data_IF_138618835963
#
_entry.id   IF_138618835963
#
_cell.length_a   1.000
_cell.length_b   1.000
_cell.length_c   1.000
_cell.angle_alpha   90.00
_cell.angle_beta   90.00
_cell.angle_gamma   90.00
#
_symmetry.space_group_name_H-M   'P 1'
#
loop_
_entity.id
_entity.type
_entity.pdbx_description
1 polymer ?
#
# COMPACT_ATOMS: atom_id res chain seq x y z
N UNK A 1 18.05 39.96 19.08
CA UNK A 1 16.88 39.49 19.32
C UNK A 1 16.97 37.98 18.85
N UNK A 2 17.09 37.36 19.93
CA UNK A 2 17.51 36.31 20.49
C UNK A 2 15.99 35.30 20.49
N UNK A 3 15.35 34.55 19.42
CA UNK A 3 14.25 34.12 19.72
C UNK A 3 14.37 32.56 20.48
N UNK A 4 14.11 32.70 21.88
CA UNK A 4 14.13 31.41 22.36
C UNK A 4 13.01 30.35 21.85
N UNK A 5 13.32 29.10 21.35
CA UNK A 5 12.40 28.27 20.59
C UNK A 5 12.03 27.72 22.32
N UNK A 6 10.65 27.43 22.68
CA UNK A 6 10.16 26.94 23.89
C UNK A 6 9.88 25.37 22.86
N UNK A 7 10.79 23.95 23.42
CA UNK A 7 10.36 22.97 23.50
C UNK A 7 10.01 22.56 24.64
N UNK A 8 8.69 22.42 24.17
CA UNK A 8 7.26 21.49 25.18
C UNK A 8 8.00 19.88 25.01
N UNK A 9 9.01 19.33 26.00
CA UNK A 9 8.67 17.85 26.58
C UNK A 9 7.42 17.96 27.37
N UNK A 10 6.84 16.89 26.73
CA UNK A 10 5.63 16.40 27.60
C UNK A 10 6.17 15.28 28.37
N UNK A 11 5.95 15.48 29.58
CA UNK A 11 6.37 14.61 30.40
C UNK A 11 5.28 14.08 30.96
N UNK A 12 5.10 13.08 30.64
CA UNK A 12 3.99 11.99 30.79
C UNK A 12 3.83 11.50 32.81
N UNK A 13 2.73 12.23 33.32
CA UNK A 13 2.23 12.13 34.30
C UNK A 13 1.86 10.62 34.22
N UNK A 14 2.37 10.02 35.28
CA UNK A 14 2.08 8.40 35.87
C UNK A 14 0.80 8.49 36.14
N UNK A 15 -0.22 7.72 36.00
CA UNK A 15 -1.13 7.69 36.99
C UNK A 15 -0.96 6.69 38.11
N UNK A 16 -1.84 6.54 39.33
CA UNK A 16 -1.52 5.62 39.97
C UNK A 16 -1.84 4.04 39.81
N UNK A 17 -0.93 3.21 40.12
CA UNK A 17 -1.26 2.01 40.02
C UNK A 17 -1.76 1.46 41.47
N UNK A 18 -2.91 1.04 40.95
CA UNK A 18 -3.49 0.31 42.12
C UNK A 18 -3.55 -1.20 42.40
N UNK A 19 -3.19 -1.81 43.27
CA UNK A 19 -2.70 -2.99 43.46
C UNK A 19 -4.19 -4.13 43.18
N UNK A 20 -3.99 -4.67 41.81
CA UNK A 20 -5.03 -5.98 41.48
C UNK A 20 -4.91 -7.39 42.87
N UNK A 21 -5.89 -7.43 43.75
CA UNK A 21 -6.16 -8.19 44.37
C UNK A 21 -7.49 -9.73 43.78
N UNK A 22 -6.55 -10.81 43.48
CA UNK A 22 -6.98 -11.75 42.98
C UNK A 22 -7.87 -12.47 44.10
N UNK A 23 -9.08 -12.99 43.36
CA UNK A 23 -9.66 -14.44 44.05
C UNK A 23 -9.41 -15.90 43.56
N UNK A 24 -8.53 -16.73 44.56
CA UNK A 24 -8.50 -18.31 44.37
C UNK A 24 -9.87 -19.05 44.01
N UNK A 25 -9.72 -19.90 43.40
CA UNK A 25 -10.76 -20.42 43.48
C UNK A 25 -10.96 -21.44 42.17
N UNK A 26 -11.14 -22.54 41.54
CA UNK A 26 -11.02 -24.03 42.11
C UNK A 26 -12.19 -24.33 41.07
N UNK A 27 -12.73 -25.39 40.57
CA UNK A 27 -13.63 -26.35 39.73
C UNK A 27 -13.56 -26.96 38.91
N UNK A 28 -13.12 -28.40 39.07
CA UNK A 28 -13.04 -29.20 38.13
C UNK A 28 -14.50 -30.09 37.94
N UNK A 29 -14.48 -31.13 36.84
CA UNK A 29 -15.42 -31.99 36.55
C UNK A 29 -16.44 -31.57 35.56
N UNK A 30 -16.80 -32.63 34.74
CA UNK A 30 -16.38 -33.46 34.13
C UNK A 30 -17.45 -34.25 32.51
N UNK A 31 -16.43 -34.75 32.05
CA UNK A 31 -16.86 -35.39 30.53
C UNK A 31 -18.43 -35.45 30.64
N UNK A 32 -19.19 -35.81 29.62
CA UNK A 32 -19.69 -36.79 29.08
C UNK A 32 -19.99 -36.85 27.69
N UNK A 33 -19.46 -38.27 26.83
CA UNK A 33 -19.70 -38.39 25.44
C UNK A 33 -21.02 -38.70 25.05
N UNK A 34 -21.09 -38.94 23.37
CA UNK A 34 -22.42 -39.60 22.69
C UNK A 34 -22.33 -39.18 21.33
N UNK A 35 -21.87 -39.89 20.92
CA UNK A 35 -22.05 -40.43 19.47
C UNK A 35 -23.00 -42.10 19.68
N UNK A 36 -22.92 -42.57 18.06
CA UNK A 36 -23.78 -41.83 16.86
C UNK A 36 -24.75 -42.40 16.28
N UNK A 37 -25.63 -42.58 15.51
CA UNK A 37 -26.26 -43.57 14.43
C UNK A 37 -26.23 -43.24 13.20
N UNK A 38 -25.84 -43.69 12.00
CA UNK A 38 -25.93 -44.55 10.84
C UNK A 38 -27.39 -45.04 10.52
N UNK A 39 -27.57 -45.02 8.95
CA UNK A 39 -28.39 -45.25 8.44
C UNK A 39 -29.42 -44.64 7.26
N UNK A 40 -28.90 -44.89 5.89
CA UNK A 40 -29.52 -45.49 4.94
C UNK A 40 -29.13 -46.21 4.21
N UNK A 41 -28.82 -46.69 2.86
CA UNK A 41 -28.53 -46.87 2.03
C UNK A 41 -30.02 -46.90 1.02
N UNK A 42 -29.80 -46.38 0.07
CA UNK A 42 -31.14 -47.44 -1.48
C UNK A 42 -30.48 -47.05 -2.58
N UNK A 43 -30.15 -48.05 -2.84
CA UNK A 43 -29.45 -48.35 -4.36
C UNK A 43 -30.63 -48.20 -5.56
N UNK A 44 -30.36 -47.91 -6.45
CA UNK A 44 -31.53 -48.23 -7.77
C UNK A 44 -30.74 -48.37 -9.08
N UNK A 45 -30.16 -49.07 -9.81
CA UNK A 45 -29.71 -50.09 -11.08
C UNK A 45 -30.94 -49.32 -12.21
N UNK A 46 -30.28 -48.62 -13.20
CA UNK A 46 -31.28 -48.79 -14.45
C UNK A 46 -30.18 -48.93 -15.85
N UNK A 47 -30.07 -50.25 -16.06
CA UNK A 47 -29.17 -50.45 -17.23
C UNK A 47 -30.26 -50.18 -18.52
N UNK A 48 -29.41 -49.27 -19.56
CA UNK A 48 -30.45 -49.67 -20.89
C UNK A 48 -29.11 -49.41 -21.74
N UNK A 49 -28.51 -50.56 -22.35
CA UNK A 49 -28.44 -50.82 -23.78
C UNK A 49 -28.39 -50.16 -25.01
N UNK A 50 -28.00 -49.34 -25.77
CA UNK A 50 -27.80 -49.17 -27.27
C UNK A 50 -26.77 -48.85 -27.59
N UNK A 51 -26.18 -49.52 -28.57
CA UNK A 51 -25.19 -49.11 -29.82
C UNK A 51 -25.92 -48.06 -31.31
N UNK A 52 -25.09 -47.21 -31.21
CA UNK A 52 -25.11 -46.66 -32.70
C UNK A 52 -23.95 -46.20 -32.98
N UNK A 53 -22.70 -46.99 -33.55
CA UNK A 53 -21.48 -46.69 -34.35
C UNK A 53 -22.12 -45.38 -35.32
N UNK A 54 -21.39 -44.33 -34.70
CA UNK A 54 -20.32 -43.60 -35.96
C UNK A 54 -19.30 -43.07 -35.72
N UNK A 55 -18.37 -43.46 -36.34
CA UNK A 55 -16.89 -42.54 -36.10
C UNK A 55 -17.73 -41.05 -37.14
N UNK A 56 -17.44 -40.29 -36.42
CA UNK A 56 -16.42 -38.74 -36.61
C UNK A 56 -15.67 -38.10 -36.26
N UNK A 57 -14.33 -38.51 -36.77
CA UNK A 57 -13.55 -37.62 -36.19
C UNK A 57 -13.65 -36.01 -36.72
N UNK A 58 -14.41 -35.54 -35.39
CA UNK A 58 -14.49 -34.32 -35.18
C UNK A 58 -13.36 -33.83 -35.07
N UNK A 59 -12.12 -33.09 -35.73
CA UNK A 59 -11.12 -32.73 -35.41
C UNK A 59 -11.97 -31.40 -34.11
N UNK A 60 -11.30 -31.67 -33.01
CA UNK A 60 -11.33 -30.59 -32.04
C UNK A 60 -10.34 -29.51 -32.50
N UNK A 61 -10.73 -28.68 -33.08
CA UNK A 61 -10.18 -27.19 -32.97
C UNK A 61 -9.76 -26.91 -31.76
N UNK A 62 -8.59 -27.42 -31.62
CA UNK A 62 -8.03 -26.82 -30.33
C UNK A 62 -7.64 -25.26 -30.55
N UNK A 63 -8.84 -24.74 -30.20
CA UNK A 63 -9.01 -23.27 -30.19
C UNK A 63 -7.34 -23.09 -28.65
N UNK A 64 -6.28 -22.58 -29.83
CA UNK A 64 -5.21 -22.77 -29.14
C UNK A 64 -5.01 -21.37 -27.69
N UNK A 65 -5.24 -22.15 -26.54
CA UNK A 65 -4.68 -21.41 -25.67
C UNK A 65 -3.70 -19.99 -25.83
N UNK A 66 -4.12 -18.92 -26.01
CA UNK A 66 -3.16 -17.52 -26.26
C UNK A 66 -3.36 -16.83 -25.30
N UNK A 67 -2.05 -16.53 -24.56
CA UNK A 67 -1.15 -16.19 -24.13
C UNK A 67 -0.67 -14.42 -24.40
N UNK A 68 -1.43 -13.35 -24.22
CA UNK A 68 -0.71 -12.30 -25.00
C UNK A 68 0.33 -11.24 -23.95
N UNK A 69 1.15 -10.66 -24.28
CA UNK A 69 2.12 -10.03 -23.26
C UNK A 69 2.15 -8.59 -24.33
N UNK A 70 1.68 -7.83 -23.76
CA UNK A 70 1.11 -6.34 -24.39
C UNK A 70 2.38 -5.27 -23.26
N UNK A 71 3.12 -4.33 -24.54
CA UNK A 71 4.15 -3.16 -24.07
C UNK A 71 3.65 -2.00 -24.44
N UNK A 72 3.42 -0.94 -23.27
CA UNK A 72 3.36 0.17 -23.95
C UNK A 72 4.60 0.76 -23.07
N UNK A 73 5.19 1.08 -24.42
CA UNK A 73 6.45 2.19 -24.71
C UNK A 73 6.36 2.76 -25.78
N UNK A 74 6.60 4.16 -25.70
CA UNK A 74 7.23 4.72 -26.93
C UNK A 74 8.93 4.62 -27.41
N UNK A 75 9.16 3.81 -28.09
CA UNK A 75 10.30 3.36 -28.69
C UNK A 75 10.95 4.08 -29.90
N UNK A 76 10.41 5.16 -30.48
CA UNK A 76 10.83 5.61 -31.10
C UNK A 76 11.20 4.80 -32.34
N UNK A 77 12.73 5.05 -32.99
CA UNK A 77 12.79 4.51 -33.81
C UNK A 77 13.43 2.87 -33.72
N UNK A 78 13.20 2.48 -32.53
CA UNK A 78 13.67 1.16 -31.65
C UNK A 78 12.54 -0.05 -32.39
N UNK A 79 12.93 -0.91 -32.02
CA UNK A 79 12.42 -2.17 -32.11
C UNK A 79 12.10 -3.05 -30.72
N UNK A 80 10.69 -3.32 -30.61
CA UNK A 80 10.73 -4.15 -29.13
C UNK A 80 10.42 -5.24 -29.40
N UNK A 81 11.66 -6.14 -28.87
CA UNK A 81 11.53 -7.85 -28.66
C UNK A 81 11.01 -8.16 -27.16
N UNK A 82 10.89 -9.27 -26.71
CA UNK A 82 10.75 -10.18 -25.54
C UNK A 82 11.86 -11.29 -25.37
N UNK A 83 12.23 -11.22 -24.70
CA UNK A 83 12.95 -12.88 -23.74
C UNK A 83 12.06 -13.37 -23.03
N UNK A 84 12.26 -15.19 -22.52
CA UNK A 84 11.52 -15.09 -21.25
C UNK A 84 11.64 -16.51 -20.96
N UNK A 85 11.04 -17.24 -19.88
CA UNK A 85 11.71 -18.65 -19.41
C UNK A 85 10.75 -19.54 -19.94
N UNK A 86 9.79 -19.83 -20.83
CA UNK A 86 9.65 -20.82 -22.09
C UNK A 86 9.04 -20.70 -23.17
N UNK A 87 9.01 -21.93 -23.88
CA UNK A 87 8.72 -21.94 -25.23
C UNK A 87 7.28 -20.70 -25.55
N UNK A 88 7.59 -20.33 -26.56
CA UNK A 88 8.45 -20.12 -27.95
C UNK A 88 9.54 -18.87 -27.51
N UNK A 89 9.69 -18.55 -26.33
CA UNK A 89 10.72 -17.01 -25.95
C UNK A 89 11.34 -18.33 -24.84
N UNK A 90 13.04 -17.71 -24.85
CA UNK A 90 13.81 -18.03 -24.57
C UNK A 90 14.94 -16.60 -24.15
N UNK A 91 15.32 -16.79 -23.14
CA UNK A 91 16.45 -15.59 -22.55
C UNK A 91 17.47 -15.39 -23.49
N UNK A 92 17.95 -16.19 -24.65
CA UNK A 92 19.69 -16.10 -25.42
C UNK A 92 18.85 -14.78 -26.49
N UNK A 93 17.79 -15.10 -26.94
CA UNK A 93 17.49 -14.45 -28.38
C UNK A 93 15.86 -14.09 -28.47
N UNK A 94 15.81 -12.77 -28.55
CA UNK A 94 14.08 -11.94 -28.40
C UNK A 94 13.48 -12.47 -29.74
N UNK A 95 12.67 -12.70 -29.03
CA UNK A 95 11.24 -12.54 -30.19
C UNK A 95 10.31 -11.13 -30.65
N UNK A 96 10.54 -10.87 -31.81
CA UNK A 96 10.13 -9.33 -32.19
C UNK A 96 8.96 -9.09 -31.66
N UNK A 97 8.26 -8.04 -31.35
CA UNK A 97 6.76 -7.85 -30.71
C UNK A 97 6.33 -7.02 -32.07
N UNK A 98 5.19 -7.09 -32.70
CA UNK A 98 4.40 -6.67 -33.20
C UNK A 98 4.13 -5.39 -32.39
N UNK A 99 4.05 -3.81 -33.53
CA UNK A 99 3.91 -2.48 -32.73
C UNK A 99 2.37 -2.44 -33.55
N UNK A 100 1.40 -2.34 -32.19
CA UNK A 100 0.13 -1.88 -32.70
C UNK A 100 -0.22 -0.71 -33.14
N UNK A 101 0.66 0.29 -32.58
CA UNK A 101 0.77 1.77 -32.64
C UNK A 101 2.02 2.20 -32.41
N UNK A 102 1.81 3.52 -31.73
CA UNK A 102 2.87 4.64 -31.17
C UNK A 102 3.38 4.15 -30.26
N UNK A 103 3.14 3.89 -29.82
CA UNK A 103 3.21 3.24 -27.87
C UNK A 103 3.04 2.20 -27.55
N UNK A 104 2.15 1.29 -28.47
CA UNK A 104 1.91 -0.02 -27.76
C UNK A 104 2.27 -1.34 -28.75
N UNK A 105 2.72 -2.20 -28.05
CA UNK A 105 3.40 -3.75 -28.71
C UNK A 105 2.80 -4.69 -28.23
N UNK A 106 2.64 -5.68 -28.83
CA UNK A 106 1.72 -6.75 -28.81
C UNK A 106 2.90 -8.01 -29.06
N UNK A 107 2.83 -9.36 -28.64
CA UNK A 107 2.70 -10.83 -29.22
C UNK A 107 1.99 -11.51 -28.63
N UNK A 108 1.02 -12.36 -29.44
CA UNK A 108 0.48 -13.88 -29.22
C UNK A 108 1.32 -15.40 -28.99
N UNK A 109 1.32 -15.60 -27.77
CA UNK A 109 1.92 -16.93 -27.47
C UNK A 109 1.12 -18.14 -27.19
N UNK A 110 1.21 -18.84 -28.56
CA UNK A 110 0.57 -19.82 -28.61
C UNK A 110 1.14 -21.24 -27.79
N UNK A 111 0.55 -21.87 -27.23
CA UNK A 111 1.25 -23.62 -26.68
C UNK A 111 1.59 -23.85 -25.16
N UNK A 112 1.34 -22.38 -24.76
CA UNK A 112 1.58 -22.33 -23.12
C UNK A 112 0.44 -23.20 -22.54
N UNK A 113 0.83 -23.82 -21.54
CA UNK A 113 -0.07 -24.67 -20.60
C UNK A 113 -1.14 -23.47 -20.20
N UNK A 114 -2.39 -23.74 -20.08
CA UNK A 114 -3.43 -22.93 -18.66
C UNK A 114 -2.42 -22.32 -17.50
N UNK A 115 -2.50 -21.13 -17.05
CA UNK A 115 -1.95 -21.38 -16.13
C UNK A 115 -0.30 -21.34 -15.38
N UNK A 116 0.34 -21.50 -16.34
CA UNK A 116 1.70 -22.20 -16.66
C UNK A 116 2.21 -20.44 -16.34
N UNK A 117 3.53 -20.89 -15.13
CA UNK A 117 4.51 -19.44 -14.70
C UNK A 117 5.63 -19.14 -16.05
N UNK A 118 5.33 -17.85 -16.81
CA UNK A 118 5.88 -17.36 -17.34
C UNK A 118 6.52 -16.15 -16.86
N UNK A 119 7.91 -16.16 -16.93
CA UNK A 119 8.63 -15.10 -16.88
C UNK A 119 9.25 -14.50 -17.94
N UNK A 120 9.27 -12.84 -18.01
CA UNK A 120 9.50 -12.61 -19.31
C UNK A 120 9.94 -10.98 -19.26
N UNK A 121 10.65 -10.50 -20.32
CA UNK A 121 11.27 -9.06 -20.39
C UNK A 121 11.24 -8.55 -21.20
N UNK A 122 10.82 -7.36 -21.96
CA UNK A 122 11.24 -6.28 -22.66
C UNK A 122 12.35 -5.85 -23.41
N UNK A 123 12.77 -5.79 -24.85
CA UNK A 123 14.67 -5.98 -24.65
C UNK A 123 14.27 -4.79 -25.95
N UNK A 124 14.43 -3.43 -26.24
CA UNK A 124 14.94 -3.11 -27.13
C UNK A 124 16.01 -3.52 -27.71
N UNK A 125 15.69 -3.00 -29.53
CA UNK A 125 16.64 -4.04 -30.31
C UNK A 125 17.03 -5.43 -30.36
N UNK A 126 16.49 -5.98 -29.06
CA UNK A 126 17.44 -7.49 -28.76
C UNK A 126 18.62 -7.12 -28.14
N UNK A 127 18.88 -5.84 -27.31
CA UNK A 127 20.26 -5.92 -27.13
C UNK A 127 19.70 -4.95 -25.10
N UNK A 128 18.99 -4.17 -25.44
CA UNK A 128 18.72 -3.42 -23.94
C UNK A 128 17.73 -3.82 -23.31
N UNK A 129 18.02 -4.71 -22.13
CA UNK A 129 17.44 -4.76 -21.36
C UNK A 129 16.43 -3.77 -20.53
N UNK A 130 14.74 -3.94 -20.19
CA UNK A 130 14.06 -3.28 -19.25
C UNK A 130 14.55 -2.95 -18.16
N UNK A 131 14.60 -2.14 -17.79
CA UNK A 131 15.24 -2.14 -16.18
C UNK A 131 14.34 -2.71 -15.23
N UNK A 132 14.77 -2.90 -13.58
CA UNK A 132 13.45 -3.91 -12.81
C UNK A 132 13.77 -5.24 -12.55
N UNK A 133 12.60 -6.00 -12.13
CA UNK A 133 12.39 -6.88 -12.27
C UNK A 133 12.00 -7.93 -13.71
N UNK A 134 11.94 -9.30 -13.54
CA UNK A 134 10.99 -9.74 -14.78
C UNK A 134 9.77 -9.70 -14.20
N UNK A 135 9.01 -9.21 -15.48
CA UNK A 135 7.73 -9.47 -15.56
C UNK A 135 7.50 -11.22 -15.63
N UNK A 136 5.79 -10.89 -15.00
CA UNK A 136 5.31 -12.49 -14.95
C UNK A 136 3.86 -12.31 -15.89
N UNK A 137 3.72 -13.67 -16.30
CA UNK A 137 2.72 -13.58 -17.03
C UNK A 137 1.68 -15.58 -16.53
N UNK A 138 0.80 -15.58 -16.63
CA UNK A 138 0.24 -16.91 -16.45
C UNK A 138 -0.22 -17.46 -17.77
N UNK A 139 -0.82 -18.85 -18.56
CA UNK A 139 -0.88 -19.31 -19.36
C UNK A 139 -2.41 -18.51 -19.82
N UNK A 140 -2.63 -18.23 -20.52
CA UNK A 140 -4.12 -18.07 -20.99
C UNK A 140 -4.31 -16.61 -20.70
N UNK A 141 -3.48 -16.12 -20.18
CA UNK A 141 -3.42 -14.52 -19.79
C UNK A 141 -2.98 -13.25 -20.77
N UNK A 142 -3.80 -12.07 -19.98
CA UNK A 142 -3.29 -10.99 -21.23
C UNK A 142 -2.40 -10.13 -20.18
N UNK A 143 -1.09 -9.49 -20.57
CA UNK A 143 -0.88 -8.89 -19.29
C UNK A 143 -0.09 -7.93 -19.78
N UNK A 144 -0.65 -6.66 -19.66
CA UNK A 144 0.52 -5.24 -20.00
C UNK A 144 1.23 -4.39 -19.09
N UNK A 145 2.33 -4.22 -19.43
CA UNK A 145 3.19 -3.37 -18.81
C UNK A 145 3.68 -2.40 -19.62
N UNK A 146 4.54 -1.48 -18.42
CA UNK A 146 5.05 -0.06 -19.14
C UNK A 146 6.13 -0.20 -18.60
N UNK A 147 7.03 -0.87 -19.26
CA UNK A 147 8.80 -0.77 -18.95
C UNK A 147 9.55 0.76 -19.00
N UNK A 148 10.41 0.29 -18.24
CA UNK A 148 11.66 1.83 -18.73
C UNK A 148 12.75 1.33 -18.75
N UNK A 149 13.96 1.70 -19.39
CA UNK A 149 15.00 0.99 -20.42
C UNK A 149 16.37 1.98 -19.91
N UNK A 150 16.25 3.50 -19.55
CA UNK A 150 17.65 3.98 -19.40
C UNK A 150 17.31 4.58 -17.72
N UNK A 151 15.82 5.28 -16.84
CA UNK A 151 16.64 5.69 -15.93
C UNK A 151 16.49 4.46 -14.40
N UNK A 152 17.84 4.91 -13.67
CA UNK A 152 17.84 4.23 -12.71
C UNK A 152 16.93 4.65 -11.37
N UNK A 153 16.70 6.12 -11.34
CA UNK A 153 16.12 6.45 -10.37
C UNK A 153 15.06 7.55 -10.92
N UNK A 154 14.42 7.61 -9.80
CA UNK A 154 13.45 8.50 -9.40
C UNK A 154 14.25 10.13 -9.31
N UNK A 155 13.13 11.07 -9.08
CA UNK A 155 13.54 12.28 -9.01
C UNK A 155 12.08 12.86 -7.66
N UNK A 156 12.90 14.30 -6.83
CA UNK A 156 11.64 14.52 -5.82
C UNK A 156 12.06 16.21 -6.06
N UNK A 157 11.18 16.74 -5.52
CA UNK A 157 10.90 18.37 -5.14
C UNK A 157 10.07 19.14 -4.03
N UNK A 158 10.09 20.03 -3.69
CA UNK A 158 9.01 20.69 -3.37
C UNK A 158 8.11 21.23 -4.24
N UNK A 159 7.04 21.00 -5.29
CA UNK A 159 6.54 20.78 -6.41
C UNK A 159 5.74 21.89 -6.07
N UNK A 160 5.05 22.02 -4.96
CA UNK A 160 4.35 23.50 -4.15
C UNK A 160 4.78 23.63 -3.37
N UNK A 161 5.55 24.91 -3.14
CA UNK A 161 6.22 25.61 -1.72
C UNK A 161 5.35 26.21 -1.14
N UNK A 162 4.09 26.26 -1.72
CA UNK A 162 2.91 27.29 -0.83
C UNK A 162 1.60 27.39 -1.66
N UNK A 163 1.10 26.17 -1.14
CA UNK A 163 0.42 25.58 -1.63
C UNK A 163 -1.28 25.81 -0.08
N UNK A 164 -2.14 26.15 -0.65
CA UNK A 164 -2.94 27.27 -0.05
C UNK A 164 -4.17 26.39 0.11
N UNK A 165 -4.23 26.10 1.57
CA UNK A 165 -6.00 25.67 1.49
C UNK A 165 -6.96 26.40 2.20
N UNK A 166 -8.20 26.32 0.84
CA UNK A 166 -9.17 27.61 1.41
C UNK A 166 -10.44 26.79 2.86
N UNK A 167 -10.35 25.63 2.30
CA UNK A 167 -10.81 25.02 3.92
C UNK A 167 -10.14 25.20 5.23
N UNK A 168 -9.12 25.25 5.25
CA UNK A 168 -7.70 25.08 6.41
C UNK A 168 -7.45 27.12 6.89
N UNK A 169 -7.57 27.52 5.53
CA UNK A 169 -7.35 28.94 5.99
C UNK A 169 -5.70 29.38 6.26
N UNK A 170 -4.59 28.14 5.48
CA UNK A 170 -3.40 28.36 5.59
C UNK A 170 -2.49 27.92 4.28
N UNK A 171 -1.38 27.81 4.61
CA UNK A 171 -0.67 27.31 3.20
C UNK A 171 0.44 26.67 3.96
N UNK A 172 1.38 25.67 2.94
CA UNK A 172 2.03 24.34 3.31
C UNK A 172 2.67 24.31 2.09
N UNK A 173 4.22 23.63 2.27
CA UNK A 173 4.78 23.07 1.38
C UNK A 173 4.38 21.81 0.96
N UNK A 174 4.09 21.29 -0.02
CA UNK A 174 3.94 19.74 -1.10
C UNK A 174 5.24 19.35 -2.03
N UNK A 175 5.77 18.28 -1.49
CA UNK A 175 6.52 17.33 -1.75
C UNK A 175 6.54 16.47 -2.60
N UNK A 176 7.21 16.07 -3.85
CA UNK A 176 6.80 14.81 -5.19
C UNK A 176 7.65 14.24 -5.58
N UNK A 177 7.62 12.85 -5.13
CA UNK A 177 8.48 12.38 -5.60
C UNK A 177 8.03 11.73 -7.27
N UNK A 178 8.39 11.28 -8.21
CA UNK A 178 8.04 10.46 -9.56
C UNK A 178 9.05 9.65 -9.36
N UNK A 179 8.48 8.07 -9.87
CA UNK A 179 9.49 7.43 -9.64
C UNK A 179 10.21 6.90 -11.14
N UNK A 180 11.29 6.31 -11.72
CA UNK A 180 11.97 6.32 -12.73
C UNK A 180 10.96 5.55 -14.00
N UNK A 181 10.11 4.79 -13.95
CA UNK A 181 9.49 4.56 -15.19
C UNK A 181 8.50 6.02 -15.14
N UNK A 182 7.72 6.08 -14.17
CA UNK A 182 7.08 7.61 -14.76
C UNK A 182 7.91 8.78 -15.46
N UNK A 183 8.66 9.03 -15.07
CA UNK A 183 9.46 10.01 -15.66
C UNK A 183 10.47 9.70 -17.29
N UNK A 184 10.35 8.55 -17.50
CA UNK A 184 10.82 7.66 -19.01
C UNK A 184 9.98 7.57 -19.44
N UNK A 185 8.97 6.73 -19.03
CA UNK A 185 7.85 6.20 -19.81
C UNK A 185 6.18 7.04 -19.59
N UNK A 186 6.46 7.57 -20.85
CA UNK A 186 4.77 8.56 -20.86
C UNK A 186 3.72 7.96 -20.67
N UNK A 187 3.95 6.56 -21.10
CA UNK A 187 2.52 5.85 -21.06
C UNK A 187 2.32 5.41 -19.55
N UNK A 188 3.21 5.14 -18.92
CA UNK A 188 3.12 4.56 -17.69
C UNK A 188 1.70 5.72 -16.08
N UNK A 189 0.80 5.58 -15.99
CA UNK A 189 -0.03 5.88 -14.78
C UNK A 189 0.77 4.99 -13.13
N UNK A 190 0.67 5.97 -12.35
CA UNK A 190 1.25 5.15 -11.08
C UNK A 190 -0.56 5.38 -10.19
N UNK A 191 0.24 4.34 -8.92
CA UNK A 191 -0.42 4.59 -7.78
C UNK A 191 0.39 5.29 -7.25
N UNK A 192 -0.81 6.41 -5.86
CA UNK A 192 0.00 7.71 -5.14
C UNK A 192 -0.27 7.24 -3.91
N UNK A 193 0.62 7.33 -2.82
CA UNK A 193 1.67 7.45 -1.71
C UNK A 193 0.74 8.87 -1.13
N UNK A 194 -0.05 9.40 -0.33
CA UNK A 194 -0.53 10.43 0.36
C UNK A 194 0.71 10.34 1.86
N UNK A 195 1.93 11.14 1.93
CA UNK A 195 2.46 10.86 3.35
C UNK A 195 2.22 12.54 3.92
N UNK A 196 2.03 12.36 5.34
CA UNK A 196 1.70 13.32 6.03
C UNK A 196 3.12 13.82 6.71
N UNK A 197 3.56 15.31 7.52
CA UNK A 197 4.89 15.78 7.74
C UNK A 197 5.86 15.61 6.59
N UNK A 198 5.63 15.96 5.57
CA UNK A 198 6.51 16.07 4.47
C UNK A 198 7.87 17.09 4.37
N UNK A 199 7.82 17.57 5.61
CA UNK A 199 8.80 18.21 5.73
C UNK A 199 9.95 16.83 6.33
N UNK A 200 9.50 15.87 6.64
CA UNK A 200 10.70 14.75 7.31
C UNK A 200 10.71 13.81 6.07
N UNK A 201 10.72 13.87 5.48
CA UNK A 201 10.50 12.77 4.08
C UNK A 201 11.50 12.58 2.67
N UNK A 202 12.22 14.03 2.97
CA UNK A 202 13.35 13.97 1.57
C UNK A 202 14.30 14.44 1.95
N UNK A 203 14.35 16.18 2.55
CA UNK A 203 15.33 16.85 3.10
C UNK A 203 15.87 16.78 3.99
N UNK A 204 17.41 16.42 4.66
CA UNK A 204 17.12 16.30 5.73
C UNK A 204 17.73 17.98 7.08
N UNK A 205 17.50 18.82 5.73
CA UNK A 205 18.16 20.45 6.04
C UNK A 205 16.60 20.85 6.86
N UNK A 206 15.24 20.19 5.75
CA UNK A 206 13.88 20.76 6.42
C UNK A 206 13.49 19.88 7.42
N UNK A 207 13.96 18.20 7.37
CA UNK A 207 13.46 17.48 8.56
C UNK A 207 13.65 17.76 10.08
N UNK A 208 12.69 17.23 10.79
CA UNK A 208 13.14 16.92 12.41
C UNK A 208 14.26 16.16 13.11
N UNK A 209 15.54 16.93 13.39
CA UNK A 209 16.54 16.74 13.78
C UNK A 209 17.37 16.22 13.04
N UNK A 210 17.42 16.69 11.57
CA UNK A 210 17.91 16.39 10.26
C UNK A 210 17.54 14.33 9.98
N UNK A 211 16.82 14.26 10.14
CA UNK A 211 16.67 12.90 10.17
C UNK A 211 15.44 12.51 9.36
N UNK A 212 16.21 12.25 8.18
CA UNK A 212 14.33 12.01 7.03
C UNK A 212 13.85 10.84 6.94
N UNK A 213 12.46 9.70 6.41
CA UNK A 213 12.46 8.92 6.32
C UNK A 213 12.79 8.46 5.15
N UNK A 214 13.84 8.79 4.21
CA UNK A 214 14.67 8.24 3.31
C UNK A 214 13.40 7.39 2.35
N UNK A 215 12.23 8.42 2.05
CA UNK A 215 11.44 7.95 0.95
C UNK A 215 12.10 8.06 -0.18
N UNK A 216 13.28 8.59 -1.23
CA UNK A 216 13.79 8.69 -2.16
C UNK A 216 14.26 7.05 -2.48
N UNK A 217 15.22 7.29 -1.22
CA UNK A 217 16.15 5.78 -1.40
C UNK A 217 15.19 4.25 -1.71
N UNK A 218 13.96 4.27 -0.75
CA UNK A 218 13.20 3.16 -0.15
C UNK A 218 12.23 2.84 -1.58
N UNK A 219 11.58 3.92 -2.53
CA UNK A 219 11.62 4.27 -3.73
C UNK A 219 11.72 3.57 -4.78
N UNK A 220 13.54 4.29 -4.76
CA UNK A 220 14.44 3.59 -5.83
C UNK A 220 14.53 2.15 -5.85
N UNK A 221 15.23 1.55 -4.74
CA UNK A 221 15.31 0.10 -4.13
C UNK A 221 14.53 -0.60 -4.80
N UNK A 222 13.05 -0.34 -4.20
CA UNK A 222 11.61 -0.58 -5.07
C UNK A 222 11.47 -0.74 -6.11
N UNK A 223 11.78 0.08 -7.00
CA UNK A 223 11.93 0.12 -8.58
C UNK A 223 12.57 -0.93 -8.98
N UNK A 224 14.02 -0.74 -8.53
CA UNK A 224 15.08 -1.50 -8.93
C UNK A 224 14.88 -3.35 -8.54
N UNK A 225 14.58 -3.36 -7.55
CA UNK A 225 14.67 -4.88 -6.63
C UNK A 225 13.02 -5.36 -7.28
N UNK A 226 11.55 -4.64 -7.92
CA UNK A 226 10.64 -5.01 -7.59
C UNK A 226 10.07 -5.62 -6.25
N UNK A 227 10.63 -5.33 -5.16
CA UNK A 227 10.13 -5.05 -4.09
C UNK A 227 8.45 -4.69 -3.89
N UNK A 228 7.98 -3.96 -4.33
CA UNK A 228 6.63 -3.28 -4.35
C UNK A 228 6.38 -2.17 -5.82
N UNK A 229 5.40 -2.34 -6.05
CA UNK A 229 5.34 -1.02 -7.17
C UNK A 229 5.59 0.19 -6.83
N UNK A 230 6.41 0.85 -7.86
CA UNK A 230 6.74 2.26 -8.00
C UNK A 230 5.15 2.93 -8.07
N UNK A 231 5.47 4.22 -6.95
CA UNK A 231 4.66 5.14 -6.87
C UNK A 231 4.91 6.25 -7.40
N UNK A 232 4.11 7.32 -7.31
CA UNK A 232 4.12 8.67 -6.87
C UNK A 232 4.30 8.81 -5.13
N UNK A 233 4.73 9.53 -4.49
CA UNK A 233 4.73 10.01 -3.17
C UNK A 233 4.48 11.45 -3.21
N UNK A 234 3.71 12.48 -2.50
CA UNK A 234 2.61 13.50 -2.29
C UNK A 234 2.92 13.13 -0.26
N UNK A 235 4.02 14.13 -0.11
CA UNK A 235 4.74 14.26 0.98
C UNK A 235 3.88 15.67 1.65
N UNK A 236 2.91 15.85 2.15
CA UNK A 236 2.31 17.14 2.83
C UNK A 236 3.06 17.48 4.10
N UNK A 237 3.59 18.99 3.95
CA UNK A 237 4.18 19.28 5.24
C UNK A 237 2.98 19.87 6.27
N UNK A 238 3.17 19.40 7.62
CA UNK A 238 2.47 20.07 8.43
C UNK A 238 2.07 21.46 8.75
N UNK A 239 0.92 22.17 9.30
CA UNK A 239 1.09 23.76 9.34
C UNK A 239 1.74 23.71 10.72
N UNK A 240 2.74 23.28 10.86
CA UNK A 240 3.72 23.94 12.65
C UNK A 240 2.47 23.68 13.90
N UNK A 241 2.48 25.13 14.28
CA UNK A 241 1.34 25.18 15.34
C UNK A 241 0.04 24.42 15.28
N UNK A 242 -0.63 24.29 13.95
CA UNK A 242 -1.94 23.71 13.80
C UNK A 242 -1.71 21.98 13.60
N UNK A 243 -0.40 21.83 13.58
CA UNK A 243 -0.57 20.24 13.38
C UNK A 243 -1.38 19.66 14.89
N UNK A 244 -1.36 19.91 15.51
CA UNK A 244 -2.32 18.97 16.74
C UNK A 244 -3.76 19.08 16.31
N UNK A 245 -4.47 20.27 15.97
CA UNK A 245 -5.81 20.38 15.78
C UNK A 245 -5.89 20.04 14.55
N UNK A 246 -5.40 19.85 13.16
CA UNK A 246 -5.14 19.38 11.91
C UNK A 246 -5.12 17.74 11.98
N UNK A 247 -4.03 17.38 12.79
CA UNK A 247 -4.02 15.62 13.01
C UNK A 247 -5.15 14.88 13.50
N UNK A 248 -6.30 15.79 14.68
CA UNK A 248 -6.97 15.05 15.40
C UNK A 248 -8.56 15.15 15.17
N UNK A 249 -9.08 14.13 15.40
CA UNK A 249 -10.44 14.10 14.76
C UNK A 249 -11.16 14.64 16.05
N UNK A 250 -11.11 14.80 17.50
CA UNK A 250 -11.92 15.96 17.97
C UNK A 250 -11.05 16.87 19.55
N UNK A 251 -11.67 17.46 19.90
CA UNK A 251 -10.80 18.38 20.85
C UNK A 251 -10.18 17.28 22.26
N UNK A 252 -9.57 17.53 22.54
CA UNK A 252 -8.66 16.75 23.82
C UNK A 252 -8.49 17.88 24.64
N UNK A 253 -9.34 17.82 25.77
CA UNK A 253 -9.33 18.87 26.69
C UNK A 253 -7.96 18.63 27.78
N UNK A 254 -7.68 17.57 27.95
CA UNK A 254 -6.26 16.97 28.67
C UNK A 254 -5.05 17.69 27.87
N UNK A 255 -5.50 17.93 27.16
CA UNK A 255 -4.22 18.36 25.64
C UNK A 255 -4.23 19.85 25.63
N UNK A 256 -5.78 20.45 25.67
CA UNK A 256 -6.10 21.75 25.24
C UNK A 256 -5.88 22.61 23.75
N UNK A 257 -6.21 21.11 22.77
CA UNK A 257 -5.95 21.49 21.54
C UNK A 257 -6.87 20.21 20.85
N UNK A 258 -7.07 20.41 19.20
CA UNK A 258 -7.18 19.42 18.57
C UNK A 258 -8.62 19.47 17.42
N UNK A 259 -9.15 18.27 16.73
CA UNK A 259 -10.76 18.65 16.34
C UNK A 259 -10.61 19.42 14.70
N UNK A 260 -9.28 19.56 14.01
CA UNK A 260 -9.71 19.65 13.11
C UNK A 260 -9.30 18.98 11.52
N UNK A 261 -9.73 17.54 12.06
CA UNK A 261 -9.01 16.49 11.48
C UNK A 261 -10.32 16.13 10.53
N UNK A 262 -11.24 16.46 10.73
CA UNK A 262 -12.27 16.36 9.14
C UNK A 262 -11.75 17.39 8.45
N UNK A 263 -11.51 18.45 8.76
CA UNK A 263 -11.07 19.31 7.63
C UNK A 263 -10.19 19.49 6.80
N UNK A 264 -9.33 18.90 7.58
CA UNK A 264 -8.04 18.15 7.02
C UNK A 264 -7.77 16.95 5.66
N UNK A 265 -8.71 15.85 6.26
CA UNK A 265 -8.99 15.14 5.48
C UNK A 265 -10.18 15.75 4.15
N UNK A 266 -10.31 16.20 4.43
CA UNK A 266 -11.58 17.05 3.29
C UNK A 266 -10.33 17.95 2.35
N UNK A 267 -9.50 19.13 2.97
CA UNK A 267 -8.43 19.43 2.30
C UNK A 267 -7.96 18.38 1.28
N UNK A 268 -7.19 17.11 1.83
CA UNK A 268 -6.89 16.13 0.92
C UNK A 268 -7.55 15.64 -0.16
N UNK A 269 -8.67 15.67 0.64
CA UNK A 269 -9.79 14.64 -0.65
C UNK A 269 -10.43 16.16 -2.03
N UNK A 270 -10.64 17.18 -1.35
CA UNK A 270 -11.39 18.03 -2.07
C UNK A 270 -10.41 19.10 -2.66
N UNK A 271 -8.96 19.67 -1.89
CA UNK A 271 -8.42 20.30 -2.62
C UNK A 271 -6.76 19.70 -3.35
N UNK A 272 -6.25 19.39 -2.56
CA UNK A 272 -5.10 18.76 -2.97
C UNK A 272 -5.39 16.81 -3.96
N UNK A 273 -5.88 16.70 -3.79
CA UNK A 273 -5.79 15.05 -4.83
C UNK A 273 -6.18 15.39 -5.84
N UNK A 274 -7.17 16.21 -6.24
CA UNK A 274 -7.48 16.85 -7.23
C UNK A 274 -6.74 17.02 -8.55
N UNK A 275 -5.77 18.33 -7.35
CA UNK A 275 -4.45 18.87 -8.09
C UNK A 275 -3.32 17.93 -8.38
N UNK A 276 -3.24 17.18 -7.66
CA UNK A 276 -2.16 15.87 -7.86
C UNK A 276 -2.77 15.14 -9.28
N UNK A 277 -4.09 14.86 -9.11
CA UNK A 277 -4.55 13.97 -10.22
C UNK A 277 -4.62 14.46 -11.45
N UNK A 278 -5.08 16.20 -11.58
CA UNK A 278 -5.02 16.93 -12.53
C UNK A 278 -3.49 17.01 -13.13
N UNK A 279 -2.26 16.91 -12.35
CA UNK A 279 -1.00 17.55 -12.66
C UNK A 279 -0.20 16.15 -12.98
N UNK A 280 -0.22 15.28 -12.45
CA UNK A 280 -0.05 13.51 -13.65
C UNK A 280 -0.31 12.52 -13.66
N UNK A 281 -0.44 12.09 -14.10
CA UNK A 281 -0.62 10.35 -14.62
C UNK A 281 -0.70 9.86 -13.43
N UNK A 282 -2.33 9.92 -12.68
CA UNK A 282 -2.37 8.86 -11.64
C UNK A 282 -2.95 8.00 -12.04
N UNK A 283 -3.49 6.79 -10.96
CA UNK A 283 -4.35 5.88 -11.13
C UNK A 283 -5.19 6.16 -9.69
N UNK A 284 -6.28 7.68 -9.63
CA UNK A 284 -7.13 7.86 -9.31
C UNK A 284 -8.15 7.14 -8.12
N UNK A 285 -7.86 5.66 -8.51
CA UNK A 285 -8.97 4.80 -7.80
C UNK A 285 -8.75 4.49 -6.25
N UNK A 286 -9.52 4.28 -5.24
CA UNK A 286 -9.09 4.10 -4.16
C UNK A 286 -7.59 2.94 -3.61
N UNK A 287 -7.99 2.01 -4.34
CA UNK A 287 -7.16 0.85 -4.38
C UNK A 287 -5.39 1.10 -4.48
N UNK A 288 -5.25 2.18 -5.44
CA UNK A 288 -4.21 2.95 -5.86
C UNK A 288 -4.00 4.19 -5.07
N UNK A 289 -4.10 4.44 -4.22
CA UNK A 289 -4.71 5.80 -3.64
C UNK A 289 -4.26 5.13 -1.77
N UNK A 290 -2.84 5.75 -1.26
CA UNK A 290 -2.55 5.14 0.02
C UNK A 290 -2.53 6.52 0.95
N UNK A 291 -2.73 6.79 2.30
CA UNK A 291 -2.83 7.62 3.12
C UNK A 291 -1.48 7.08 4.41
N UNK A 292 -0.41 7.58 4.48
CA UNK A 292 0.31 7.02 5.32
C UNK A 292 1.73 7.69 6.45
N UNK A 293 1.45 8.28 7.69
CA UNK A 293 1.88 8.82 8.95
C UNK A 293 2.26 8.23 9.90
N UNK A 294 2.98 9.08 10.74
CA UNK A 294 3.29 8.39 12.12
C UNK A 294 2.97 9.19 13.56
N UNK A 295 2.85 9.08 14.39
CA UNK A 295 2.18 9.85 15.55
C UNK A 295 1.15 9.86 15.26
N UNK A 296 0.70 11.49 15.74
CA UNK A 296 -0.47 11.95 15.14
C UNK A 296 -0.70 11.83 13.63
N UNK A 297 0.14 11.48 12.99
CA UNK A 297 0.06 11.56 11.46
C UNK A 297 -0.41 9.76 10.89
N UNK A 298 -0.41 8.76 12.23
CA UNK A 298 -0.86 7.61 11.95
C UNK A 298 -2.22 7.30 12.30
N UNK A 299 -2.26 8.63 13.71
CA UNK A 299 -3.52 8.28 13.62
C UNK A 299 -4.73 9.36 13.03
N UNK A 300 -4.05 10.25 12.25
CA UNK A 300 -5.20 10.78 11.33
C UNK A 300 -5.11 9.82 9.76
N UNK A 301 -3.80 9.10 9.96
CA UNK A 301 -4.04 7.96 8.71
C UNK A 301 -5.61 7.24 8.84
N UNK A 302 -5.50 6.43 10.01
CA UNK A 302 -6.45 5.63 10.47
C UNK A 302 -7.78 5.95 10.99
N UNK A 303 -7.79 7.21 11.01
CA UNK A 303 -8.94 7.87 11.03
C UNK A 303 -9.60 8.13 9.39
N UNK A 304 -8.96 8.67 8.62
CA UNK A 304 -9.13 8.31 7.42
C UNK A 304 -9.89 7.44 6.44
N UNK A 305 -9.62 5.87 6.99
CA UNK A 305 -10.44 4.86 6.80
C UNK A 305 -11.73 4.90 7.34
N UNK A 306 -11.77 5.89 8.30
CA UNK A 306 -13.25 5.64 8.68
C UNK A 306 -14.13 6.65 8.20
N UNK A 307 -13.68 7.97 8.30
CA UNK A 307 -14.50 8.95 7.85
C UNK A 307 -14.45 9.15 6.38
N UNK A 308 -13.20 8.70 5.58
CA UNK A 308 -12.96 9.43 4.20
C UNK A 308 -13.49 8.71 3.49
N UNK A 309 -15.05 8.53 3.21
CA UNK A 309 -15.84 8.09 2.24
C UNK A 309 -15.18 7.17 1.26
N UNK A 310 -13.88 6.37 1.31
CA UNK A 310 -13.20 5.39 0.24
C UNK A 310 -12.05 6.14 -0.74
N UNK A 311 -12.21 7.23 -0.49
CA UNK A 311 -10.79 7.81 -1.00
C UNK A 311 -9.69 7.33 -0.63
N UNK A 312 -9.20 6.75 0.06
CA UNK A 312 -7.61 6.16 0.81
C UNK A 312 -8.14 4.69 1.33
N UNK A 313 -8.07 3.97 -0.23
CA UNK A 313 -8.54 2.33 -0.30
C UNK A 313 -7.18 1.68 0.92
N UNK A 314 -5.69 2.15 0.78
CA UNK A 314 -4.82 1.73 1.26
C UNK A 314 -4.55 2.54 2.98
N UNK A 315 -4.48 2.06 3.93
CA UNK A 315 -3.82 3.05 5.34
C UNK A 315 -2.61 2.73 5.88
N UNK A 316 -2.18 3.31 6.53
CA UNK A 316 -0.60 3.36 7.12
C UNK A 316 -0.33 4.03 8.07
N UNK A 317 -0.69 3.13 9.41
CA UNK A 317 -0.88 4.25 10.57
C UNK A 317 0.48 3.61 11.26
N UNK A 318 1.61 4.06 11.48
CA UNK A 318 2.99 3.95 12.02
C UNK A 318 3.12 4.93 13.57
N UNK A 319 3.27 3.84 14.75
CA UNK A 319 3.51 4.47 15.95
C UNK A 319 2.27 5.16 16.14
N UNK A 320 0.98 4.84 15.74
CA UNK A 320 -0.34 5.98 16.07
C UNK A 320 -0.27 6.40 17.40
N UNK A 321 -0.69 7.62 17.85
CA UNK A 321 -1.26 8.23 18.51
C UNK A 321 -3.03 8.03 19.28
N UNK A 322 -2.54 7.13 19.26
CA UNK A 322 -4.52 6.12 19.70
C UNK A 322 -4.84 6.23 20.92
N UNK A 323 -3.62 6.80 21.77
CA UNK A 323 -4.12 7.54 23.29
C UNK A 323 -5.33 8.68 22.74
N UNK A 324 -4.98 9.70 22.35
CA UNK A 324 -5.93 10.53 21.84
C UNK A 324 -7.58 10.75 22.26
N UNK A 325 -7.78 11.82 23.20
CA UNK A 325 -9.11 11.67 23.80
C UNK A 325 -9.47 10.08 23.87
N UNK A 326 -9.15 9.94 25.28
CA UNK A 326 -9.32 8.64 25.98
C UNK A 326 -9.71 7.70 24.66
N UNK A 327 -9.27 7.41 23.80
CA UNK A 327 -8.73 6.33 22.24
C UNK A 327 -9.76 6.21 21.54
N UNK A 328 -10.61 8.15 21.22
CA UNK A 328 -11.84 7.81 20.75
C UNK A 328 -11.65 7.43 19.42
N UNK A 329 -10.60 7.31 18.55
CA UNK A 329 -10.37 6.51 16.79
C UNK A 329 -10.95 4.84 17.82
N UNK A 330 -10.99 4.43 18.74
CA UNK A 330 -11.41 2.96 18.70
C UNK A 330 -12.57 2.87 19.11
N UNK A 331 -12.99 4.23 19.75
CA UNK A 331 -14.81 3.43 20.12
C UNK A 331 -15.40 4.24 18.42
N UNK A 332 -14.82 5.21 17.39
CA UNK A 332 -14.90 5.47 16.43
C UNK A 332 -15.08 4.37 15.50
N UNK A 333 -14.09 3.63 15.62
CA UNK A 333 -13.43 2.37 14.13
C UNK A 333 -15.14 0.90 14.83
N UNK A 334 -15.15 1.08 16.07
CA UNK A 334 -16.15 -0.20 16.34
C UNK A 334 -17.91 0.51 15.72
N UNK A 335 -17.71 1.84 15.46
CA UNK A 335 -19.48 2.10 14.71
C UNK A 335 -19.35 2.63 13.37
N UNK A 336 -17.78 2.44 13.09
CA UNK A 336 -17.74 3.00 11.22
C UNK A 336 -18.64 1.94 11.01
N UNK A 337 -19.46 2.76 9.79
CA UNK A 337 -20.05 1.69 8.73
C UNK A 337 -19.40 1.04 7.49
N UNK A 338 -20.49 1.09 5.95
CA UNK A 338 -19.73 -0.20 4.97
C UNK A 338 -18.60 0.58 4.97
N UNK A 339 -17.96 1.95 4.42
CA UNK A 339 -16.70 1.97 3.66
C UNK A 339 -15.17 1.87 4.56
N UNK A 340 -14.52 1.12 3.94
CA UNK A 340 -13.72 0.74 4.97
C UNK A 340 -12.23 0.76 3.68
N UNK A 341 -10.78 0.99 4.59
CA UNK A 341 -10.13 0.58 3.56
C UNK A 341 -9.78 -0.75 3.20
N UNK A 342 -9.02 -1.10 1.98
CA UNK A 342 -9.18 -2.73 1.38
C UNK A 342 -7.61 -3.32 2.31
N UNK A 343 -6.65 -2.41 2.81
CA UNK A 343 -5.65 -2.29 3.47
C UNK A 343 -5.27 -1.76 4.55
N UNK A 344 -4.85 -2.45 5.42
CA UNK A 344 -4.58 -1.41 6.70
C UNK A 344 -3.04 -1.84 7.24
N UNK A 345 -1.93 -1.11 7.39
CA UNK A 345 -0.76 -1.13 8.07
C UNK A 345 -0.82 -1.09 9.30
N UNK A 346 -0.21 -1.30 10.26
CA UNK A 346 -0.18 -0.81 11.86
C UNK A 346 1.40 -0.94 12.25
N UNK A 347 2.18 -0.71 12.38
CA UNK A 347 3.06 -0.70 13.39
C UNK A 347 3.33 -0.26 14.93
N UNK A 348 4.38 -0.44 15.36
CA UNK A 348 5.05 0.36 16.51
C UNK A 348 6.46 -0.23 16.32
N UNK A 349 7.23 0.70 17.42
CA UNK A 349 8.46 0.00 18.09
C UNK A 349 8.06 -0.90 19.40
N UNK A 350 9.13 -1.04 20.07
CA UNK A 350 8.48 -1.60 21.85
C UNK A 350 9.17 -0.66 22.79
N UNK A 351 10.05 0.42 22.31
CA UNK A 351 11.03 1.02 23.30
C UNK A 351 10.98 2.34 23.55
N UNK A 352 12.09 3.08 24.27
CA UNK A 352 12.37 4.36 25.00
C UNK A 352 10.56 4.84 25.55
N UNK A 353 10.16 6.17 25.89
CA UNK A 353 9.09 6.23 26.64
C UNK A 353 7.90 5.78 26.20
N UNK A 354 7.10 5.34 27.04
CA UNK A 354 5.98 5.03 26.91
C UNK A 354 6.07 3.62 25.71
N UNK A 355 7.47 3.05 25.44
CA UNK A 355 7.12 1.45 25.02
C UNK A 355 6.90 2.02 23.31
N UNK A 356 6.90 3.44 22.35
CA UNK A 356 6.43 3.66 21.42
C UNK A 356 4.73 3.29 21.17
N UNK A 357 4.13 3.32 22.48
CA UNK A 357 2.67 3.08 22.62
C UNK A 357 2.27 2.00 21.81
N UNK A 358 3.19 0.62 21.80
CA UNK A 358 2.86 -0.45 21.82
C UNK A 358 1.96 -1.19 22.25
N UNK A 359 1.20 -1.00 23.55
CA UNK A 359 -0.28 -1.56 24.00
C UNK A 359 -1.26 -1.00 23.28
N UNK A 360 -1.28 0.52 22.96
CA UNK A 360 -2.47 1.14 22.11
C UNK A 360 -2.25 0.43 20.80
N UNK A 361 -1.03 0.38 20.35
CA UNK A 361 -1.11 0.15 18.92
C UNK A 361 -1.71 -1.70 18.50
N UNK A 362 -1.12 -2.41 19.60
CA UNK A 362 -1.97 -3.15 19.76
C UNK A 362 -3.09 -3.41 19.69
N UNK A 363 -3.88 -2.78 20.24
CA UNK A 363 -5.39 -2.56 20.94
C UNK A 363 -6.20 -1.90 19.31
N UNK A 364 -5.51 -1.08 18.80
CA UNK A 364 -5.55 -0.90 17.07
C UNK A 364 -5.74 -1.92 16.37
N UNK A 365 -4.55 -2.58 16.24
CA UNK A 365 -5.17 -4.07 15.52
C UNK A 365 -5.95 -4.87 15.62
N UNK A 366 -6.46 -5.35 16.89
CA UNK A 366 -6.95 -5.94 17.54
C UNK A 366 -8.71 -5.26 17.26
N UNK A 367 -8.80 -4.19 16.84
CA UNK A 367 -9.91 -3.08 16.88
C UNK A 367 -10.31 -3.88 15.04
N UNK A 368 -9.40 -3.57 14.66
CA UNK A 368 -9.61 -4.25 13.01
C UNK A 368 -9.56 -5.46 12.47
N UNK A 369 -8.85 -6.38 13.56
CA UNK A 369 -9.23 -7.46 13.55
C UNK A 369 -10.98 -8.20 13.76
N UNK A 370 -11.42 -7.51 15.09
CA UNK A 370 -12.38 -7.59 14.73
C UNK A 370 -13.67 -7.10 13.96
N UNK A 371 -12.98 -6.15 12.99
CA UNK A 371 -14.12 -5.56 12.35
C UNK A 371 -14.04 -6.56 10.73
N UNK A 372 -12.89 -7.89 10.60
CA UNK A 372 -12.90 -8.74 9.74
C UNK A 372 -11.55 -8.95 9.06
N UNK A 373 -10.75 -7.55 9.35
CA UNK A 373 -9.55 -7.77 8.71
C UNK A 373 -8.64 -9.10 9.17
N UNK A 374 -8.25 -9.55 7.89
CA UNK A 374 -7.14 -10.76 8.10
C UNK A 374 -5.56 -10.74 7.76
N UNK A 375 -4.92 -10.78 8.96
CA UNK A 375 -3.31 -10.72 9.10
C UNK A 375 -2.87 -11.28 7.83
N UNK A 376 -1.86 -10.72 7.38
CA UNK A 376 -1.17 -10.87 6.10
C UNK A 376 -1.83 -10.85 4.73
N UNK A 377 -2.69 -10.06 4.91
CA UNK A 377 -3.58 -10.58 4.06
C UNK A 377 -4.30 -8.81 3.56
N UNK A 378 -5.22 -8.61 4.62
CA UNK A 378 -5.97 -7.05 4.79
C UNK A 378 -5.60 -6.32 5.54
N UNK A 379 -4.91 -6.91 6.83
CA UNK A 379 -4.34 -6.25 7.78
C UNK A 379 -2.79 -6.69 7.92
N UNK A 380 -1.89 -5.66 8.24
CA UNK A 380 -0.37 -6.22 8.75
C UNK A 380 -0.41 -5.34 9.90
N UNK A 381 -0.21 -6.22 11.21
CA UNK A 381 0.11 -5.42 12.08
C UNK A 381 1.65 -6.03 12.39
N UNK A 382 3.04 -5.24 13.01
CA UNK A 382 4.30 -5.20 13.43
C UNK A 382 4.77 -4.65 14.93
N UNK A 383 5.53 -5.13 14.96
CA UNK A 383 6.55 -4.47 16.48
C UNK A 383 7.62 -4.75 16.03
N UNK A 384 8.84 -3.53 16.18
CA UNK A 384 9.96 -3.21 15.79
C UNK A 384 10.58 -3.49 17.32
N UNK A 385 11.12 -4.84 17.81
CA UNK A 385 12.08 -4.66 18.94
C UNK A 385 12.85 -4.13 19.23
N UNK A 386 13.30 -3.25 20.29
CA UNK A 386 14.09 -2.06 20.43
C UNK A 386 13.90 -0.35 19.48
N UNK A 387 13.19 -0.86 19.03
CA UNK A 387 12.74 0.44 18.13
C UNK A 387 11.71 1.77 19.24
N UNK A 388 11.93 2.98 18.81
CA UNK A 388 11.76 4.02 19.68
C UNK A 388 10.31 5.10 19.22
N UNK A 389 10.09 5.79 19.77
CA UNK A 389 9.32 6.79 18.47
C UNK A 389 10.06 7.80 17.87
N UNK A 390 10.71 7.78 16.91
CA UNK A 390 11.92 8.27 16.08
C UNK A 390 11.65 8.16 14.42
N UNK A 391 11.82 9.11 14.12
CA UNK A 391 11.94 9.20 12.42
C UNK A 391 12.94 8.16 11.82
N UNK A 392 14.01 8.15 12.55
CA UNK A 392 14.98 7.11 12.19
C UNK A 392 14.19 5.49 11.78
N UNK A 393 13.27 5.43 13.07
CA UNK A 393 12.55 3.80 13.20
C UNK A 393 11.67 3.87 12.34
N UNK A 394 10.97 4.79 11.79
CA UNK A 394 9.53 5.07 11.25
C UNK A 394 10.47 4.75 9.41
N UNK A 395 11.51 5.80 9.36
CA UNK A 395 12.67 4.69 7.88
C UNK A 395 12.75 3.78 7.49
N UNK A 396 12.93 3.14 8.79
CA UNK A 396 13.18 1.75 8.95
C UNK A 396 12.30 0.57 8.39
N UNK A 397 11.25 1.00 9.11
CA UNK A 397 9.91 0.61 8.78
C UNK A 397 8.92 0.85 7.70
N UNK A 398 9.12 2.03 6.82
CA UNK A 398 8.33 2.30 5.88
C UNK A 398 8.84 1.61 4.53
N UNK A 399 10.00 0.87 4.47
CA UNK A 399 9.74 -0.25 2.68
C UNK A 399 8.76 -1.31 3.70
N UNK A 400 8.67 -2.27 4.32
CA UNK A 400 7.47 -2.83 4.71
C UNK A 400 6.43 -2.60 4.80
N UNK A 401 6.06 -0.92 5.26
CA UNK A 401 5.16 -0.62 4.71
C UNK A 401 4.02 -0.20 3.78
N UNK A 402 5.09 -0.31 2.97
CA UNK A 402 5.15 0.16 1.16
C UNK A 402 4.76 -1.10 0.77
N UNK A 403 5.19 -2.08 0.55
CA UNK A 403 5.54 -3.49 0.32
C UNK A 403 3.91 -3.98 0.58
N UNK A 404 3.24 -4.01 1.77
CA UNK A 404 2.16 -4.50 1.70
C UNK A 404 1.09 -3.48 0.94
N UNK A 405 1.46 -2.30 1.19
CA UNK A 405 -0.26 -1.42 0.98
C UNK A 405 0.23 -1.31 -0.79
N UNK A 406 1.24 -1.16 -1.33
CA UNK A 406 1.32 -1.08 -3.01
C UNK A 406 1.18 -2.80 -3.39
N UNK A 407 1.80 -3.34 -2.86
CA UNK A 407 2.04 -4.91 -3.14
C UNK A 407 3.06 -5.16 -4.24
N UNK A 408 3.40 -6.64 -4.90
CA UNK A 408 4.39 -6.49 -5.36
C UNK A 408 4.59 -5.46 -6.79
N UNK A 409 5.41 -5.70 -7.51
CA UNK A 409 5.66 -5.16 -8.66
C UNK A 409 5.11 -5.92 -9.58
N UNK A 410 4.14 -5.73 -10.84
CA UNK A 410 3.46 -6.62 -11.83
C UNK A 410 4.49 -6.93 -13.09
#
# INVERSE_FOLDING_TARGET
MRCAWLVLFFLACGAPVVPDAGPSGGGQLASDAGGPTDAGLTTDAGSVTDAGSTNDAGTTDAGGITTVLRVTYTAGAHTLFVRGSLPPLNWNTGVPMVKENDTTWSISLTGLAAGAALEWKPVLNDATWSKGPNYRAAGSSTVEVAPRFVRDAGEWSRRWPSFTSTLLMNTRGVYVYLPPTYLENSTASMPVVYMHDGQNLFDPAAAFGGVTWRVPESMNDAASSGRFREAIVIGVENAGGARIAEYTPTVDTSVGGGGRGDLYLRMLVEELKPMVDSSFRTRSGPRDTVLIGSSLGGLISSYAGISGAGTFGCIGAMSPSVWWDNRVLLARLSQSGATRPALVYVDSGDSGPSNDGVGNTADLAAAYRALGYVEGSTLKYVVQQGATHTESAWASRLPGALEFLLGPAR
#
